data_IF_416757870946
#
_entry.id   IF_416757870946
#
_cell.length_a   1.000
_cell.length_b   1.000
_cell.length_c   1.000
_cell.angle_alpha   90.00
_cell.angle_beta   90.00
_cell.angle_gamma   90.00
#
_symmetry.space_group_name_H-M   'P 1'
#
loop_
_entity.id
_entity.type
_entity.pdbx_description
1 polymer ?
#
# COMPACT_ATOMS: atom_id res chain seq x y z
N UNK A 1 11.62 -23.17 -0.95
CA UNK A 1 10.43 -22.45 -0.14
C UNK A 1 9.68 -21.22 -0.83
N UNK A 2 8.63 -22.14 -0.97
CA UNK A 2 8.14 -20.47 -2.47
C UNK A 2 7.46 -19.28 -1.18
N UNK A 3 8.20 -18.47 -1.30
CA UNK A 3 7.45 -16.77 -0.76
C UNK A 3 6.34 -16.19 -1.78
N UNK A 4 5.43 -16.04 -1.28
CA UNK A 4 4.51 -15.42 -1.89
C UNK A 4 4.13 -13.65 -1.11
N UNK A 5 3.20 -12.88 -2.25
CA UNK A 5 2.88 -11.71 -1.16
C UNK A 5 2.08 -12.01 -0.28
N UNK A 6 2.12 -11.32 0.36
CA UNK A 6 1.42 -11.43 2.03
C UNK A 6 -0.03 -10.35 1.72
N UNK A 7 -1.06 -11.10 1.86
CA UNK A 7 -2.22 -10.20 1.94
C UNK A 7 -1.88 -9.81 3.75
N UNK A 8 -2.12 -8.15 3.92
CA UNK A 8 -2.63 -7.76 5.34
C UNK A 8 -3.56 -7.70 5.60
N UNK A 9 -4.56 -8.13 6.41
CA UNK A 9 -6.17 -7.41 6.85
C UNK A 9 -5.84 -6.14 7.88
N UNK A 10 -6.14 -5.16 7.62
CA UNK A 10 -6.99 -4.83 9.31
C UNK A 10 -7.54 -4.89 10.37
N UNK A 11 -6.75 -4.63 11.05
CA UNK A 11 -7.51 -5.36 12.19
C UNK A 11 -8.16 -4.42 13.50
N UNK A 12 -7.99 -2.90 13.50
CA UNK A 12 -8.48 -2.54 14.16
C UNK A 12 -8.37 -0.98 13.34
N UNK A 13 -9.45 0.18 13.23
CA UNK A 13 -9.45 1.41 12.63
C UNK A 13 -10.00 2.35 13.44
N UNK A 14 -9.37 3.33 13.76
CA UNK A 14 -10.10 4.73 14.30
C UNK A 14 -9.54 5.91 14.00
N UNK A 15 -10.74 6.76 14.13
CA UNK A 15 -10.05 8.25 13.58
C UNK A 15 -9.44 8.87 14.87
N UNK A 16 -8.26 9.39 14.73
CA UNK A 16 -7.44 10.09 15.49
C UNK A 16 -7.83 11.92 15.23
N UNK A 17 -8.15 12.08 14.09
CA UNK A 17 -8.50 13.32 13.80
C UNK A 17 -9.66 13.62 13.16
N UNK A 18 -9.73 14.88 11.86
CA UNK A 18 -10.67 15.30 11.22
C UNK A 18 -10.52 14.32 9.70
N UNK A 19 -9.29 14.39 9.65
CA UNK A 19 -8.89 13.21 8.12
C UNK A 19 -7.82 12.41 8.65
N UNK A 20 -7.83 12.01 9.82
CA UNK A 20 -6.18 11.08 10.45
C UNK A 20 -7.02 9.51 10.82
N UNK A 21 -6.18 8.66 10.74
CA UNK A 21 -6.49 7.44 11.14
C UNK A 21 -5.07 6.07 12.04
N UNK A 22 -6.30 5.92 13.38
CA UNK A 22 -4.85 4.81 13.66
C UNK A 22 -5.42 3.26 13.16
N UNK A 23 -4.24 2.69 12.18
CA UNK A 23 -4.51 1.41 11.82
C UNK A 23 -3.85 0.29 12.53
N UNK A 24 -4.37 -0.44 12.44
CA UNK A 24 -3.50 -2.24 13.24
C UNK A 24 -3.82 -2.69 11.79
N UNK A 25 -2.57 -4.17 11.64
CA UNK A 25 -2.45 -4.74 10.89
C UNK A 25 -2.57 -6.02 11.21
N UNK A 26 -2.71 -7.66 10.54
CA UNK A 26 -2.80 -8.91 11.16
C UNK A 26 -1.43 -9.04 11.65
N UNK A 27 -0.32 -8.46 10.92
CA UNK A 27 1.10 -8.62 11.23
C UNK A 27 1.85 -8.20 12.07
N UNK A 28 0.60 -7.33 12.80
CA UNK A 28 2.09 -6.55 13.97
C UNK A 28 1.94 -5.22 13.82
N UNK A 29 1.73 -4.89 12.32
CA UNK A 29 2.17 -3.14 12.34
C UNK A 29 0.85 -2.16 12.47
N UNK A 30 1.60 -1.46 13.01
CA UNK A 30 0.36 -0.36 13.20
C UNK A 30 0.73 1.23 12.94
N UNK A 31 0.09 2.19 12.26
CA UNK A 31 0.76 3.24 12.06
C UNK A 31 -0.49 4.51 12.42
N UNK A 32 -0.30 5.83 12.89
CA UNK A 32 -1.07 6.48 12.03
C UNK A 32 -1.22 7.29 10.74
N UNK A 33 -2.00 7.82 10.14
CA UNK A 33 -2.12 8.09 9.12
C UNK A 33 -3.50 9.52 8.69
N UNK A 34 -2.32 10.27 7.91
CA UNK A 34 -2.62 11.25 7.62
C UNK A 34 -3.21 11.38 6.06
N UNK A 35 -4.72 11.18 5.74
CA UNK A 35 -5.19 10.93 4.72
C UNK A 35 -5.82 12.50 4.17
N UNK A 36 -5.52 13.60 4.37
CA UNK A 36 -6.01 14.67 4.09
C UNK A 36 -5.71 15.30 2.45
N UNK A 37 -4.71 14.43 2.01
CA UNK A 37 -4.15 14.49 0.80
C UNK A 37 -5.47 13.77 0.12
N UNK A 38 -5.56 12.63 -0.07
CA UNK A 38 -6.58 11.31 -0.23
C UNK A 38 -8.12 12.08 -0.53
N UNK A 39 -8.40 12.49 0.69
CA UNK A 39 -9.39 12.48 0.63
C UNK A 39 -10.02 14.10 -0.29
N UNK A 40 -9.06 15.20 -0.31
CA UNK A 40 -9.02 15.93 -1.59
C UNK A 40 -9.77 15.40 -2.78
N UNK A 41 -9.90 13.83 -3.31
CA UNK A 41 -10.76 13.49 -4.64
C UNK A 41 -12.09 13.93 -3.80
N UNK A 42 -12.93 14.05 -5.08
CA UNK A 42 -14.13 14.37 -4.85
C UNK A 42 -15.21 12.85 -4.57
N UNK A 43 -14.42 11.64 -4.89
CA UNK A 43 -14.95 10.63 -4.37
C UNK A 43 -15.32 10.58 -3.02
N UNK A 44 -14.29 10.75 -2.18
CA UNK A 44 -14.07 11.00 -1.18
C UNK A 44 -15.28 11.88 -0.19
N UNK A 45 -16.06 13.19 -0.71
CA UNK A 45 -16.05 14.61 -0.66
C UNK A 45 -16.78 13.94 0.68
N UNK A 46 -17.87 13.24 0.63
CA UNK A 46 -18.70 12.69 2.35
C UNK A 46 -17.43 12.61 3.51
N UNK A 47 -16.33 12.56 3.34
CA UNK A 47 -15.71 11.77 4.60
C UNK A 47 -15.19 13.00 4.75
N UNK A 48 -14.76 14.58 4.44
CA UNK A 48 -14.64 15.98 4.98
C UNK A 48 -15.48 16.14 5.72
N UNK A 49 -16.52 15.80 5.84
CA UNK A 49 -17.27 15.85 7.46
C UNK A 49 -16.47 15.16 8.27
N UNK A 50 -16.36 15.87 9.16
CA UNK A 50 -15.00 15.11 10.47
C UNK A 50 -16.33 14.09 11.08
N UNK A 51 -17.44 14.58 11.56
CA UNK A 51 -18.77 13.94 12.40
C UNK A 51 -18.89 13.00 11.82
N UNK A 52 -18.60 12.29 9.97
CA UNK A 52 -18.96 11.11 9.42
C UNK A 52 -17.62 10.37 9.40
N UNK A 53 -16.58 11.25 9.48
CA UNK A 53 -15.29 10.61 9.35
C UNK A 53 -14.67 9.54 10.21
N UNK A 54 -15.42 10.17 11.53
CA UNK A 54 -15.07 9.76 13.00
C UNK A 54 -15.94 7.92 13.23
N UNK A 55 -16.72 7.81 12.15
CA UNK A 55 -17.81 6.74 12.25
C UNK A 55 -16.62 5.51 11.04
N UNK A 56 -15.93 5.90 11.01
CA UNK A 56 -15.11 5.04 10.30
C UNK A 56 -15.03 3.31 11.06
N UNK A 57 -15.33 2.48 10.63
CA UNK A 57 -15.16 0.68 10.95
C UNK A 57 -14.32 -0.24 9.82
N UNK A 58 -13.98 -0.89 10.44
CA UNK A 58 -13.11 -2.34 9.29
C UNK A 58 -14.14 -2.71 8.77
N UNK A 59 -13.97 -2.95 7.45
CA UNK A 59 -15.01 -3.79 6.58
C UNK A 59 -14.74 -5.38 6.61
N UNK A 60 -15.47 -5.98 6.05
CA UNK A 60 -15.65 -7.39 6.11
C UNK A 60 -13.89 -7.92 5.82
N UNK A 61 -13.78 -8.68 7.12
CA UNK A 61 -12.68 -9.15 6.51
C UNK A 61 -11.60 -8.79 6.58
N UNK A 62 -11.24 -7.36 7.31
CA UNK A 62 -10.10 -6.61 7.02
C UNK A 62 -9.79 -6.36 5.61
N UNK A 63 -10.41 -6.34 4.89
CA UNK A 63 -9.79 -5.89 3.54
C UNK A 63 -10.07 -4.39 3.39
N UNK A 64 -11.00 -3.50 4.01
CA UNK A 64 -11.28 -2.25 3.58
C UNK A 64 -11.78 -1.28 5.05
N UNK A 65 -11.85 -0.16 5.14
CA UNK A 65 -12.31 0.46 6.09
C UNK A 65 -13.29 1.11 5.61
N UNK A 66 -14.83 1.21 6.04
CA UNK A 66 -16.01 1.42 5.20
C UNK A 66 -16.53 3.04 6.33
N UNK A 67 -17.56 3.66 5.74
CA UNK A 67 -18.57 4.51 6.49
C UNK A 67 -19.77 4.36 6.06
N UNK A 68 -20.69 4.86 6.97
CA UNK A 68 -21.92 4.93 7.00
C UNK A 68 -22.56 5.43 5.35
N UNK A 69 -21.83 6.77 4.45
CA UNK A 69 -21.80 7.31 3.41
C UNK A 69 -21.63 6.02 2.15
N UNK A 70 -21.05 5.13 2.72
CA UNK A 70 -20.77 4.08 1.68
C UNK A 70 -19.50 4.83 0.83
N UNK A 71 -18.98 5.35 1.72
CA UNK A 71 -17.45 5.55 1.07
C UNK A 71 -16.53 4.64 1.70
N UNK A 72 -15.49 4.05 1.26
CA UNK A 72 -14.70 2.87 1.36
C UNK A 72 -13.36 3.18 0.91
N UNK A 73 -12.39 3.11 2.13
CA UNK A 73 -10.94 2.41 1.40
C UNK A 73 -10.38 1.45 1.68
N UNK A 74 -9.80 0.77 0.64
CA UNK A 74 -9.12 -0.53 -0.08
C UNK A 74 -8.02 -1.04 1.49
N UNK A 75 -7.65 -1.78 2.05
CA UNK A 75 -6.22 -2.33 2.80
C UNK A 75 -5.27 -2.35 1.58
N UNK A 76 -5.19 -2.35 0.19
CA UNK A 76 -3.98 -2.15 -0.29
C UNK A 76 -3.40 -1.01 -0.53
N UNK A 77 -4.16 0.19 -0.86
CA UNK A 77 -4.17 1.71 -0.72
C UNK A 77 -3.71 2.18 0.73
N UNK A 78 -4.43 1.51 2.04
CA UNK A 78 -4.06 2.08 3.25
C UNK A 78 -2.64 1.41 3.59
N UNK A 79 -2.22 -0.11 3.07
CA UNK A 79 -0.77 -0.14 3.18
C UNK A 79 0.10 0.43 2.65
N UNK A 80 -0.30 1.37 0.98
CA UNK A 80 0.97 2.01 0.60
C UNK A 80 1.07 3.05 1.70
N UNK A 81 0.08 3.64 2.23
CA UNK A 81 0.16 4.98 3.41
C UNK A 81 1.00 4.45 4.31
N UNK A 82 0.57 3.32 5.28
CA UNK A 82 0.99 2.47 6.06
C UNK A 82 2.61 2.88 5.63
N UNK A 83 3.22 2.36 4.88
CA UNK A 83 4.74 2.30 4.51
C UNK A 83 5.12 3.62 4.47
N UNK A 84 4.44 4.70 3.57
CA UNK A 84 4.96 6.20 4.01
C UNK A 84 4.69 6.53 5.32
N UNK A 85 3.72 6.48 6.31
CA UNK A 85 3.71 6.95 8.06
C UNK A 85 4.76 6.17 8.46
N UNK A 86 5.42 4.71 7.87
CA UNK A 86 6.75 4.37 9.03
C UNK A 86 7.97 4.47 8.32
N UNK A 87 8.16 5.19 7.23
CA UNK A 87 9.50 5.46 6.60
C UNK A 87 9.87 4.50 5.90
N UNK A 88 8.91 3.59 5.19
CA UNK A 88 9.36 2.57 4.19
C UNK A 88 8.98 2.90 2.67
N UNK A 89 9.79 4.10 2.48
CA UNK A 89 8.73 4.94 1.32
C UNK A 89 9.71 3.74 0.20
N UNK A 90 10.56 3.65 0.51
CA UNK A 90 11.48 2.50 -0.68
C UNK A 90 10.78 1.19 -0.88
N UNK A 91 9.98 1.06 0.41
CA UNK A 91 8.94 -0.50 -0.30
C UNK A 91 8.05 0.05 -0.97
N UNK A 92 7.01 1.36 -0.29
CA UNK A 92 6.51 2.02 -1.47
C UNK A 92 6.49 2.27 -2.61
N UNK A 93 7.82 2.24 -3.24
CA UNK A 93 7.59 3.09 -4.13
C UNK A 93 8.02 1.79 -5.00
N UNK A 94 8.71 0.98 -4.48
CA UNK A 94 8.56 -0.26 -5.79
C UNK A 94 7.01 -1.69 -5.74
N UNK A 95 6.46 -1.59 -4.42
CA UNK A 95 4.74 -1.89 -4.76
C UNK A 95 4.37 -0.96 -5.61
N UNK A 96 4.79 -0.07 -5.55
CA UNK A 96 3.53 1.10 -6.51
C UNK A 96 4.11 0.71 -7.47
N UNK A 97 5.07 0.92 -8.48
CA UNK A 97 5.79 0.38 -9.65
C UNK A 97 5.04 -0.89 -10.07
N UNK A 98 5.36 -1.88 -8.97
CA UNK A 98 4.86 -3.19 -9.59
C UNK A 98 3.29 -3.32 -9.65
N UNK A 99 2.44 -2.63 -9.13
CA UNK A 99 1.18 -2.67 -9.24
C UNK A 99 0.60 -1.97 -9.95
N UNK A 100 1.27 -0.82 -10.48
CA UNK A 100 0.95 0.19 -11.64
C UNK A 100 1.31 -0.36 -13.12
N UNK A 101 2.03 -1.83 -13.08
CA UNK A 101 2.35 -1.99 -14.15
C UNK A 101 1.97 -3.83 -14.45
N UNK A 102 1.14 -4.29 -13.27
CA UNK A 102 0.36 -5.82 -13.01
C UNK A 102 1.30 -6.95 -13.07
N UNK A 103 2.77 -6.52 -12.70
CA UNK A 103 3.98 -7.48 -12.37
C UNK A 103 3.35 -8.26 -11.41
N UNK A 104 3.49 -9.69 -11.92
CA UNK A 104 3.30 -10.67 -10.62
C UNK A 104 4.67 -11.20 -10.02
N UNK A 105 5.30 -11.59 -9.17
CA UNK A 105 6.53 -11.44 -8.99
C UNK A 105 7.83 -12.25 -9.77
N UNK A 106 7.11 -13.24 -10.40
CA UNK A 106 7.79 -13.91 -11.37
C UNK A 106 8.05 -12.87 -12.24
N UNK A 107 6.99 -11.53 -12.76
CA UNK A 107 7.44 -10.72 -14.23
C UNK A 107 8.11 -10.00 -13.62
N UNK A 108 8.22 -9.46 -12.42
CA UNK A 108 9.15 -8.55 -11.67
C UNK A 108 10.43 -8.55 -11.53
N UNK A 109 10.81 -10.22 -11.19
CA UNK A 109 12.10 -11.15 -11.22
C UNK A 109 12.66 -10.52 -12.80
N UNK A 110 12.10 -11.25 -13.64
CA UNK A 110 11.79 -10.98 -15.01
C UNK A 110 12.92 -10.49 -15.17
N UNK A 111 11.93 -9.00 -15.30
CA UNK A 111 12.26 -7.57 -15.46
C UNK A 111 13.17 -6.82 -15.43
N UNK A 112 13.93 -7.13 -13.63
CA UNK A 112 14.74 -6.60 -13.03
C UNK A 112 15.63 -7.48 -13.01
N UNK A 113 16.19 -8.62 -13.54
CA UNK A 113 17.08 -9.49 -13.64
C UNK A 113 17.22 -10.22 -12.27
N UNK A 114 16.64 -10.18 -11.07
CA UNK A 114 16.71 -10.66 -9.54
C UNK A 114 15.72 -12.08 -9.53
N UNK A 115 16.14 -12.82 -8.53
CA UNK A 115 15.48 -13.59 -7.98
C UNK A 115 14.04 -13.30 -7.60
N UNK A 116 13.11 -14.20 -7.74
CA UNK A 116 11.79 -14.07 -7.12
C UNK A 116 11.58 -14.03 -5.91
N UNK A 117 12.65 -14.88 -5.21
CA UNK A 117 12.23 -14.91 -3.63
C UNK A 117 12.78 -13.50 -2.93
N UNK A 118 13.56 -12.23 -3.59
CA UNK A 118 14.08 -10.86 -3.34
C UNK A 118 12.80 -9.83 -3.84
N UNK A 119 12.35 -9.73 -5.07
CA UNK A 119 11.12 -9.16 -5.20
C UNK A 119 10.00 -9.66 -4.33
N UNK A 120 9.81 -11.20 -3.81
CA UNK A 120 9.14 -10.96 -2.64
C UNK A 120 9.23 -10.59 -1.54
N UNK A 121 10.86 -10.32 -0.51
CA UNK A 121 10.94 -10.07 0.44
C UNK A 121 11.27 -8.71 0.05
N UNK A 122 11.01 -7.30 -0.97
CA UNK A 122 10.85 -6.16 -1.06
C UNK A 122 8.79 -6.09 -1.30
N UNK A 123 8.46 -6.99 -1.50
CA UNK A 123 7.12 -6.49 -1.52
C UNK A 123 6.20 -7.40 -0.18
N UNK A 124 6.89 -7.75 0.78
CA UNK A 124 6.66 -7.63 1.79
C UNK A 124 6.88 -7.33 2.90
N UNK A 125 7.95 -5.71 2.67
CA UNK A 125 8.35 -4.61 3.69
C UNK A 125 9.66 -5.90 4.38
N UNK A 126 9.66 -7.08 4.11
CA UNK A 126 10.45 -7.72 5.26
C UNK A 126 12.30 -7.22 4.69
N UNK A 127 12.03 -6.84 3.80
CA UNK A 127 13.73 -5.61 3.27
C UNK A 127 13.50 -4.61 3.12
N UNK A 128 14.49 -3.86 3.24
CA UNK A 128 14.91 -3.19 2.70
C UNK A 128 14.99 -2.80 0.63
N UNK A 129 14.71 -1.74 0.22
CA UNK A 129 14.70 -1.78 -1.18
C UNK A 129 15.88 -0.97 -1.48
N UNK A 130 17.11 -1.58 -2.11
CA UNK A 130 18.49 -1.08 -2.23
C UNK A 130 17.72 -0.19 -3.59
N UNK A 131 18.44 1.36 -3.29
CA UNK A 131 18.84 2.38 -4.16
C UNK A 131 18.56 1.80 -6.12
N UNK A 132 19.65 0.62 -6.74
CA UNK A 132 19.84 0.77 -7.55
C UNK A 132 18.61 -0.42 -8.17
N UNK A 133 18.17 -1.16 -7.25
CA UNK A 133 16.61 -1.62 -7.75
C UNK A 133 15.69 -0.56 -7.96
N UNK A 134 15.22 0.59 -7.01
CA UNK A 134 14.59 1.66 -7.79
C UNK A 134 15.14 2.28 -8.61
N UNK A 135 16.27 2.48 -9.13
CA UNK A 135 16.75 3.06 -10.18
C UNK A 135 16.41 1.94 -11.19
N UNK A 136 16.60 0.86 -11.27
CA UNK A 136 16.42 -0.52 -12.51
C UNK A 136 15.17 -0.49 -12.56
N UNK A 137 13.75 -0.37 -11.39
CA UNK A 137 12.58 -0.16 -11.66
C UNK A 137 11.84 0.66 -12.46
N UNK A 138 12.59 2.24 -12.34
CA UNK A 138 12.29 3.22 -13.60
C UNK A 138 13.09 3.76 -14.84
N UNK A 139 14.18 2.68 -14.77
CA UNK A 139 14.93 2.56 -16.25
C UNK A 139 14.17 1.73 -16.98
N UNK A 140 13.42 0.31 -16.59
CA UNK A 140 12.28 -0.39 -16.66
C UNK A 140 11.14 0.37 -17.56
N UNK A 141 10.50 1.60 -16.61
CA UNK A 141 9.45 1.78 -17.05
C UNK A 141 9.81 2.76 -18.14
N UNK A 142 10.93 3.81 -18.59
CA UNK A 142 11.34 4.41 -19.56
C UNK A 142 11.68 3.67 -20.77
N UNK A 143 11.92 2.56 -20.60
CA UNK A 143 12.49 1.26 -21.87
C UNK A 143 11.30 0.56 -22.59
N UNK A 144 10.21 1.23 -22.25
CA UNK A 144 8.82 0.16 -22.54
C UNK A 144 8.77 -0.93 -21.59
N UNK A 145 9.69 -1.41 -20.63
CA UNK A 145 9.83 -2.75 -20.33
C UNK A 145 11.16 -3.14 -21.43
N UNK A 146 11.54 -2.85 -21.99
CA UNK A 146 12.81 -3.35 -23.02
C UNK A 146 12.35 -5.03 -22.98
N UNK A 147 11.25 -5.09 -24.14
CA UNK A 147 11.74 -6.50 -24.54
C UNK A 147 12.85 -6.47 -25.49
N UNK A 148 13.63 -7.47 -24.99
CA UNK A 148 15.07 -8.53 -25.71
C UNK A 148 14.10 -9.36 -26.64
#
# INVERSE_FOLDING_TARGET
>A
MNVTDKTRAIITAHATGPASLHLSWSDGTAADLDLRAMLADRAFAALRNPAEFAKVKVGDWGHSVVWPSEAELGADMLWLETLSATGHGDVRAFLEWRLRHALSLSKAADALGISRRMVAYYSNGEKKVPKPILLACRGWEVSDGIAA
#
